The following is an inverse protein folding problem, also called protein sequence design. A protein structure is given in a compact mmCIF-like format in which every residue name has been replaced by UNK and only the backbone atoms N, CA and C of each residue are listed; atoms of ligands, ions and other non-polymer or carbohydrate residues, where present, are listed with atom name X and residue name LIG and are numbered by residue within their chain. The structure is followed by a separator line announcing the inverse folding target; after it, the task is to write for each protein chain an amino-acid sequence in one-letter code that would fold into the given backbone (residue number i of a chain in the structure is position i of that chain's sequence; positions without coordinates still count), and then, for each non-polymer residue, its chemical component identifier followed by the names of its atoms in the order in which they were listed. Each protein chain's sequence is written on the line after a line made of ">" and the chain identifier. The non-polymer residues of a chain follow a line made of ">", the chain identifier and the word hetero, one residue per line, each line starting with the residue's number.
data_IF_610826622943
#
_entry.id   IF_610826622943
#
_cell.length_a   1.000
_cell.length_b   1.000
_cell.length_c   1.000
_cell.angle_alpha   90.00
_cell.angle_beta   90.00
_cell.angle_gamma   90.00
#
_symmetry.space_group_name_H-M   'P 1'
#
loop_
_entity.id
_entity.type
_entity.pdbx_description
1 polymer ?
#
# COMPACT_ATOMS: atom_id res chain seq x y z
N UNK A 1 -3.74 -12.30 -2.75
CA UNK A 1 -5.15 -12.39 -3.01
C UNK A 1 -5.32 -13.89 -2.05
N UNK A 2 -5.92 -14.32 -0.75
CA UNK A 2 -5.80 -15.16 -0.15
C UNK A 2 -6.63 -16.15 -0.49
N UNK A 3 -7.22 -17.42 0.03
CA UNK A 3 -7.70 -18.22 -0.10
C UNK A 3 -8.49 -18.49 0.23
N UNK A 4 -9.96 -17.57 0.00
CA UNK A 4 -11.78 -17.31 -0.41
C UNK A 4 -11.41 -16.44 -1.26
N UNK A 5 -11.24 -16.25 -2.66
CA UNK A 5 -11.16 -15.34 -3.89
C UNK A 5 -12.68 -14.14 -3.41
N UNK A 6 -11.60 -12.54 -3.49
CA UNK A 6 -12.15 -11.81 -2.43
C UNK A 6 -13.00 -10.91 -3.91
N UNK A 7 -13.19 -11.38 -5.26
CA UNK A 7 -13.35 -10.09 -6.35
C UNK A 7 -13.57 -12.01 -7.43
N UNK A 8 -14.80 -11.66 -8.61
CA UNK A 8 -14.97 -11.71 -9.72
C UNK A 8 -13.98 -11.92 -10.83
N UNK A 9 -13.77 -10.53 -10.65
CA UNK A 9 -12.71 -10.19 -12.12
C UNK A 9 -11.60 -9.04 -11.27
N UNK A 10 -10.45 -9.32 -11.75
CA UNK A 10 -9.34 -8.44 -11.87
C UNK A 10 -8.71 -7.84 -12.64
N UNK A 11 -8.62 -6.32 -13.07
CA UNK A 11 -7.65 -5.79 -14.06
C UNK A 11 -6.48 -5.26 -13.40
N UNK A 12 -6.05 -5.94 -14.44
CA UNK A 12 -4.13 -5.47 -14.47
C UNK A 12 -4.16 -4.02 -14.73
N UNK A 13 -2.63 -3.43 -14.71
CA UNK A 13 -2.24 -2.03 -15.08
C UNK A 13 -2.13 -1.98 -16.34
N UNK A 14 -1.67 -3.19 -17.19
CA UNK A 14 -1.80 -2.97 -18.63
C UNK A 14 -3.04 -3.61 -19.66
N UNK A 15 -4.14 -3.65 -18.32
CA UNK A 15 -5.62 -4.10 -18.61
C UNK A 15 -5.63 -5.32 -18.65
N UNK A 16 -4.93 -6.71 -19.08
CA UNK A 16 -4.96 -8.05 -18.46
C UNK A 16 -6.35 -8.42 -17.76
N UNK A 17 -7.30 -8.81 -18.08
CA UNK A 17 -8.18 -9.43 -17.36
C UNK A 17 -8.49 -10.60 -16.49
N UNK A 18 -7.92 -11.09 -15.49
CA UNK A 18 -7.94 -12.61 -14.52
C UNK A 18 -9.76 -12.67 -13.82
N UNK A 19 -9.76 -13.80 -14.46
CA UNK A 19 -10.70 -14.33 -13.62
C UNK A 19 -10.61 -15.08 -12.59
N UNK A 20 -11.19 -14.21 -11.09
CA UNK A 20 -10.68 -15.11 -10.12
C UNK A 20 -11.48 -15.84 -9.37
N UNK A 21 -12.83 -15.46 -9.10
CA UNK A 21 -14.22 -16.50 -9.18
C UNK A 21 -15.06 -16.54 -10.43
N UNK A 22 -15.55 -17.36 -10.55
CA UNK A 22 -16.61 -18.11 -11.52
C UNK A 22 -17.67 -17.04 -10.94
N UNK A 23 -18.50 -16.45 -12.17
CA UNK A 23 -19.33 -15.13 -12.39
C UNK A 23 -20.52 -15.93 -11.20
N UNK A 24 -20.70 -17.20 -11.37
CA UNK A 24 -22.18 -18.13 -11.02
C UNK A 24 -21.40 -18.20 -9.47
N UNK A 25 -20.28 -17.74 -8.87
CA UNK A 25 -20.11 -18.02 -7.69
C UNK A 25 -20.14 -16.84 -6.75
N UNK A 26 -20.63 -16.66 -5.56
CA UNK A 26 -20.14 -15.38 -4.86
C UNK A 26 -18.91 -15.08 -4.14
N UNK A 27 -18.62 -13.96 -5.08
CA UNK A 27 -17.37 -13.40 -4.35
C UNK A 27 -17.20 -12.73 -3.18
N UNK A 28 -16.61 -12.78 -2.13
CA UNK A 28 -17.02 -11.65 -0.98
C UNK A 28 -16.12 -10.42 -1.22
N UNK A 29 -16.54 -9.73 -1.91
CA UNK A 29 -15.84 -8.36 -1.91
C UNK A 29 -16.19 -7.21 -1.22
N UNK A 30 -17.87 -6.72 -1.28
CA UNK A 30 -17.84 -5.61 -0.83
C UNK A 30 -18.20 -5.32 0.88
N UNK A 31 -17.73 -6.23 1.61
CA UNK A 31 -18.11 -6.45 3.61
C UNK A 31 -19.60 -6.54 3.76
N UNK A 32 -19.20 -5.36 4.68
CA UNK A 32 -20.26 -4.64 5.33
C UNK A 32 -20.88 -3.49 4.67
N UNK A 33 -21.85 -3.71 3.57
CA UNK A 33 -22.48 -3.03 2.79
C UNK A 33 -24.07 -2.67 2.66
N UNK A 34 -24.60 -1.93 1.93
CA UNK A 34 -26.03 -1.54 1.38
C UNK A 34 -26.37 -0.34 0.48
N UNK A 35 -26.92 -0.92 0.34
CA UNK A 35 -27.74 0.34 -1.33
C UNK A 35 -29.29 -0.68 -1.31
N UNK A 36 -29.99 0.76 -1.21
CA UNK A 36 -31.23 1.00 -1.59
C UNK A 36 -31.52 -0.03 -0.79
N UNK A 37 -31.91 -0.34 0.34
CA UNK A 37 -32.18 -0.80 1.68
C UNK A 37 -31.32 -2.47 1.88
N UNK A 38 -31.01 -2.78 0.31
CA UNK A 38 -30.45 -3.64 0.52
C UNK A 38 -29.05 -4.12 0.79
N UNK A 39 -29.05 -5.59 1.83
CA UNK A 39 -27.50 -5.14 2.74
C UNK A 39 -26.86 -6.38 2.25
N UNK A 40 -25.66 -6.92 2.68
CA UNK A 40 -24.89 -7.67 2.01
C UNK A 40 -24.46 -8.01 0.49
N UNK A 41 -24.44 -6.72 0.05
CA UNK A 41 -24.04 -6.47 -1.46
C UNK A 41 -23.24 -7.73 -1.95
N UNK A 42 -22.60 -8.45 -1.53
CA UNK A 42 -22.11 -9.47 -2.21
C UNK A 42 -22.57 -10.48 -2.82
N UNK A 43 -23.79 -10.64 -2.07
CA UNK A 43 -24.97 -11.47 -2.20
C UNK A 43 -25.85 -11.32 -3.76
N UNK A 44 -25.36 -10.49 -4.04
CA UNK A 44 -26.35 -9.52 -5.36
C UNK A 44 -25.44 -9.08 -6.39
N UNK A 45 -23.94 -8.76 -6.42
CA UNK A 45 -23.29 -8.21 -7.12
C UNK A 45 -22.34 -9.34 -7.67
N UNK A 46 -21.31 -8.95 -8.96
CA UNK A 46 -20.02 -9.33 -8.93
C UNK A 46 -19.11 -8.11 -9.12
N UNK A 47 -17.94 -8.38 -8.23
CA UNK A 47 -16.90 -8.00 -7.89
C UNK A 47 -16.02 -7.62 -9.08
N UNK A 48 -15.54 -6.36 -9.40
CA UNK A 48 -14.41 -5.95 -9.99
C UNK A 48 -13.37 -5.41 -9.11
N UNK A 49 -12.01 -5.67 -9.44
CA UNK A 49 -11.32 -5.28 -8.83
C UNK A 49 -10.11 -4.58 -9.81
N UNK A 50 -9.62 -3.41 -9.48
CA UNK A 50 -9.02 -2.38 -10.58
C UNK A 50 -7.23 -2.91 -9.70
N UNK A 51 -5.93 -3.14 -10.29
CA UNK A 51 -5.08 -3.18 -9.88
C UNK A 51 -4.32 -1.82 -9.37
N UNK A 52 -4.10 -1.23 -8.20
CA UNK A 52 -3.64 0.26 -8.22
C UNK A 52 -3.88 0.35 -6.39
N UNK A 53 -2.76 1.22 -6.11
CA UNK A 53 -2.96 2.43 -4.86
C UNK A 53 -4.05 3.19 -4.82
N UNK A 54 -4.42 3.40 -3.43
CA UNK A 54 -6.20 4.22 -3.56
C UNK A 54 -5.87 5.82 -3.95
N UNK A 55 -4.93 6.55 -3.85
CA UNK A 55 -5.14 7.78 -4.78
C UNK A 55 -3.99 7.66 -6.33
N UNK A 56 -3.90 5.98 -6.77
CA UNK A 56 -3.04 6.44 -8.05
C UNK A 56 -4.14 6.35 -9.27
N UNK A 57 -3.78 7.21 -10.41
CA UNK A 57 -4.52 7.01 -11.65
C UNK A 57 -4.81 5.85 -12.17
N UNK A 58 -6.01 5.10 -12.57
CA UNK A 58 -5.87 4.23 -13.41
C UNK A 58 -5.32 4.31 -14.76
N UNK A 59 -5.08 3.26 -15.53
CA UNK A 59 -4.78 3.65 -16.75
C UNK A 59 -5.68 3.72 -18.13
N UNK A 60 -5.46 3.83 -19.23
CA UNK A 60 -5.91 3.69 -19.76
C UNK A 60 -6.81 2.35 -20.60
N UNK A 61 -5.78 1.08 -20.50
CA UNK A 61 -5.47 -0.09 -20.36
C UNK A 61 -7.01 -0.84 -19.58
N UNK A 62 -6.73 -0.29 -18.14
CA UNK A 62 -7.50 -0.74 -17.42
C UNK A 62 -8.80 0.08 -17.79
N UNK A 63 -9.11 0.87 -17.71
CA UNK A 63 -10.24 1.84 -18.68
C UNK A 63 -11.20 0.91 -19.56
N UNK A 64 -10.33 0.68 -20.81
CA UNK A 64 -10.75 -0.10 -21.29
C UNK A 64 -11.30 -1.48 -21.28
N UNK A 65 -10.62 -1.95 -21.24
CA UNK A 65 -11.11 -3.39 -19.95
C UNK A 65 -12.47 -3.60 -18.80
N UNK A 66 -11.94 -2.48 -18.30
CA UNK A 66 -13.16 -2.20 -17.29
C UNK A 66 -14.62 -1.80 -18.22
N UNK A 67 -14.52 -1.16 -18.80
CA UNK A 67 -15.66 -0.69 -20.07
C UNK A 67 -16.16 -1.93 -20.26
N UNK A 68 -15.20 -2.73 -20.83
CA UNK A 68 -15.95 -3.90 -22.07
C UNK A 68 -16.32 -5.04 -20.91
N UNK A 69 -15.83 -5.25 -19.96
CA UNK A 69 -16.70 -5.84 -19.07
C UNK A 69 -17.84 -5.27 -18.67
N UNK A 70 -17.98 -4.30 -18.53
CA UNK A 70 -19.08 -3.63 -17.50
C UNK A 70 -20.33 -3.52 -18.65
N UNK A 71 -19.81 -3.18 -19.92
CA UNK A 71 -20.79 -3.94 -20.80
C UNK A 71 -21.36 -4.79 -21.38
N UNK A 72 -20.45 -6.25 -21.02
CA UNK A 72 -20.86 -7.38 -21.44
C UNK A 72 -21.97 -7.91 -20.26
N UNK A 73 -21.85 -6.93 -18.80
CA UNK A 73 -22.39 -7.86 -17.75
C UNK A 73 -24.04 -7.21 -17.78
N UNK A 74 -23.83 -5.59 -18.19
CA UNK A 74 -24.72 -4.68 -18.43
C UNK A 74 -26.24 -5.38 -19.46
N UNK A 75 -25.44 -5.74 -20.80
CA UNK A 75 -25.91 -6.65 -21.67
C UNK A 75 -26.82 -7.56 -21.50
N UNK A 76 -25.63 -8.28 -20.71
CA UNK A 76 -26.56 -9.74 -20.05
C UNK A 76 -27.24 -9.96 -19.41
N UNK A 77 -27.18 -9.19 -18.19
CA UNK A 77 -28.19 -9.12 -16.86
C UNK A 77 -29.17 -7.80 -17.22
N UNK A 78 -28.92 -6.95 -17.69
CA UNK A 78 -30.11 -5.83 -18.03
C UNK A 78 -29.74 -5.01 -16.99
N UNK A 79 -28.27 -4.66 -16.42
CA UNK A 79 -27.78 -3.65 -15.23
C UNK A 79 -27.86 -2.23 -15.64
N UNK A 80 -28.75 -1.60 -15.39
CA UNK A 80 -28.97 -0.14 -15.73
C UNK A 80 -27.69 0.13 -15.43
N UNK A 81 -26.80 1.48 -15.52
CA UNK A 81 -25.78 2.61 -15.44
C UNK A 81 -25.97 2.62 -14.05
N UNK A 82 -27.32 2.83 -13.08
CA UNK A 82 -26.98 3.06 -11.73
C UNK A 82 -27.47 2.23 -10.80
N UNK A 83 -26.57 0.76 -10.97
CA UNK A 83 -26.95 0.09 -10.29
C UNK A 83 -25.32 -1.18 -10.51
N UNK A 84 -24.42 0.25 -11.82
CA UNK A 84 -23.08 -0.15 -11.33
C UNK A 84 -22.46 0.82 -10.49
N UNK A 85 -21.77 0.46 -9.25
CA UNK A 85 -21.47 0.95 -7.87
C UNK A 85 -19.88 0.85 -7.50
N UNK A 86 -19.63 2.22 -7.41
CA UNK A 86 -18.28 2.12 -6.20
C UNK A 86 -18.50 1.40 -5.21
N UNK A 87 -17.17 0.57 -4.78
CA UNK A 87 -16.90 0.43 -3.83
C UNK A 87 -17.63 1.17 -2.33
N UNK A 88 -17.04 2.52 -2.48
CA UNK A 88 -16.99 3.19 -1.27
C UNK A 88 -19.15 3.83 -1.26
N UNK A 89 -19.52 3.85 -2.61
CA UNK A 89 -21.18 4.41 -2.47
C UNK A 89 -21.61 2.78 -1.71
N UNK A 90 -21.20 1.91 -2.02
CA UNK A 90 -22.24 0.82 -0.84
C UNK A 90 -21.49 0.37 0.70
N UNK A 91 -20.25 0.41 0.71
CA UNK A 91 -19.49 0.12 1.47
C UNK A 91 -19.90 1.25 3.12
N UNK A 92 -20.31 0.57 4.19
CA UNK A 92 -20.74 1.74 4.95
C UNK A 92 -20.07 0.95 6.63
N UNK A 93 -19.66 2.19 7.25
CA UNK A 93 -19.16 1.67 8.64
C UNK A 93 -20.04 1.61 10.28
N UNK A 94 -20.07 0.96 11.17
CA UNK A 94 -20.81 1.29 12.54
C UNK A 94 -20.30 2.06 12.95
N UNK A 95 -20.88 2.89 13.79
CA UNK A 95 -20.77 3.44 14.68
C UNK A 95 -18.94 3.35 15.64
N UNK A 96 -17.88 4.58 15.31
CA UNK A 96 -16.41 3.72 15.67
C UNK A 96 -16.62 5.57 16.84
N UNK A 97 -15.09 5.78 17.26
CA UNK A 97 -15.04 6.38 17.76
C UNK A 97 -14.87 7.78 17.43
N UNK A 98 -14.70 7.62 15.82
CA UNK A 98 -14.66 9.27 15.19
C UNK A 98 -15.98 9.69 14.59
N UNK A 99 -16.92 8.61 14.47
CA UNK A 99 -18.03 8.91 13.75
C UNK A 99 -19.21 7.71 14.70
N UNK A 100 -20.00 8.68 15.28
CA UNK A 100 -20.89 8.02 16.39
C UNK A 100 -22.39 7.28 15.33
N UNK A 101 -22.55 7.30 14.75
CA UNK A 101 -23.40 7.05 13.62
C UNK A 101 -22.91 5.84 12.56
N UNK A 102 -23.99 5.23 12.24
CA UNK A 102 -23.80 4.32 10.53
C UNK A 102 -23.47 5.69 9.76
N UNK A 103 -22.36 4.66 8.85
CA UNK A 103 -22.07 6.27 8.04
C UNK A 103 -21.22 5.42 7.24
N UNK A 104 -21.39 5.86 5.66
CA UNK A 104 -20.99 6.22 4.64
C UNK A 104 -19.14 6.19 4.97
N UNK A 105 -18.14 6.05 3.67
CA UNK A 105 -16.72 6.23 3.87
C UNK A 105 -16.11 5.04 4.52
N UNK A 106 -16.31 4.26 4.92
CA UNK A 106 -15.94 2.87 5.73
C UNK A 106 -14.85 2.26 4.39
N UNK A 107 -14.97 2.78 3.14
CA UNK A 107 -13.87 2.25 2.13
C UNK A 107 -14.16 3.20 0.98
N UNK A 108 -12.61 3.52 0.07
CA UNK A 108 -12.28 4.75 -0.42
C UNK A 108 -12.53 4.29 -2.00
N UNK A 109 -12.22 2.94 -2.02
CA UNK A 109 -11.82 2.29 -3.70
C UNK A 109 -13.76 2.59 -4.30
N UNK A 110 -13.22 2.38 -5.69
CA UNK A 110 -11.99 2.67 -6.43
C UNK A 110 -11.45 4.37 -6.53
N UNK A 111 -12.39 5.37 -5.60
CA UNK A 111 -11.79 6.65 -5.17
C UNK A 111 -12.73 7.98 -5.88
N UNK A 112 -13.05 8.21 -4.77
CA UNK A 112 -13.88 9.77 -4.77
C UNK A 112 -13.33 10.34 -5.82
N UNK A 113 -12.39 10.76 -5.42
CA UNK A 113 -11.53 11.66 -6.97
C UNK A 113 -10.43 11.21 -8.02
N UNK A 114 -10.59 10.03 -7.98
CA UNK A 114 -9.51 9.23 -9.31
C UNK A 114 -10.27 8.81 -10.09
N UNK A 115 -11.18 8.22 -9.67
CA UNK A 115 -12.22 7.56 -10.56
C UNK A 115 -13.07 8.05 -11.44
N UNK A 116 -12.79 7.64 -12.67
CA UNK A 116 -13.73 8.04 -13.75
C UNK A 116 -15.09 7.65 -14.51
N UNK A 117 -16.39 7.68 -14.29
CA UNK A 117 -17.29 6.76 -14.73
C UNK A 117 -17.38 7.25 -15.90
N UNK A 118 -17.23 8.37 -16.60
CA UNK A 118 -17.27 7.72 -18.18
C UNK A 118 -16.34 7.23 -18.85
N UNK A 119 -15.25 6.93 -18.06
CA UNK A 119 -13.92 6.26 -19.38
C UNK A 119 -14.51 4.81 -18.96
N UNK A 120 -15.11 4.59 -17.75
CA UNK A 120 -15.51 3.33 -17.87
C UNK A 120 -16.89 2.59 -18.72
N UNK A 121 -17.27 3.40 -19.47
CA UNK A 121 -18.55 3.71 -20.09
C UNK A 121 -19.97 4.29 -19.32
N UNK A 122 -19.97 4.43 -18.37
CA UNK A 122 -20.65 4.97 -17.53
C UNK A 122 -21.34 6.03 -17.87
N UNK A 123 -22.31 6.53 -18.67
CA UNK A 123 -22.49 7.44 -19.17
C UNK A 123 -23.98 8.15 -19.15
N UNK A 124 -25.12 7.31 -18.84
CA UNK A 124 -26.25 7.77 -18.48
C UNK A 124 -26.04 9.04 -17.60
N UNK A 125 -27.09 10.37 -18.32
CA UNK A 125 -27.57 11.58 -17.58
C UNK A 125 -28.42 11.00 -16.45
N UNK A 126 -28.93 10.13 -15.92
CA UNK A 126 -30.08 10.12 -15.16
C UNK A 126 -29.17 10.49 -13.33
N UNK A 127 -29.70 11.47 -13.29
CA UNK A 127 -29.34 12.11 -11.63
C UNK A 127 -29.30 10.61 -10.42
N UNK A 128 -29.69 9.49 -10.59
CA UNK A 128 -29.38 8.57 -9.54
C UNK A 128 -27.82 8.44 -9.78
N UNK A 129 -27.52 8.30 -10.95
CA UNK A 129 -26.05 7.90 -11.48
C UNK A 129 -24.99 8.91 -10.41
N UNK A 130 -25.28 10.12 -10.10
CA UNK A 130 -24.67 10.76 -9.52
C UNK A 130 -23.82 10.53 -8.04
N UNK A 131 -22.62 10.76 -8.15
CA UNK A 131 -22.03 10.46 -6.79
C UNK A 131 -22.25 11.44 -5.73
N UNK A 132 -22.85 12.12 -6.26
CA UNK A 132 -24.24 12.60 -4.44
C UNK A 132 -25.29 11.99 -4.59
N UNK A 133 -25.86 11.12 -5.46
CA UNK A 133 -26.87 10.15 -4.69
C UNK A 133 -26.64 8.93 -3.92
N UNK A 134 -27.28 9.09 -2.99
CA UNK A 134 -27.38 7.65 -2.30
C UNK A 134 -28.85 7.75 -1.36
N UNK A 135 -29.27 6.61 -1.79
CA UNK A 135 -30.66 5.99 -1.21
C UNK A 135 -30.59 5.98 0.27
N UNK A 136 -29.26 5.35 0.91
CA UNK A 136 -29.94 4.85 2.41
C UNK A 136 -29.06 6.26 3.40
N UNK A 137 -28.71 7.40 2.26
CA UNK A 137 -28.94 8.60 3.41
C UNK A 137 -29.55 9.31 3.23
N UNK A 138 -30.31 9.52 1.76
CA UNK A 138 -31.96 9.73 1.89
C UNK A 138 -33.05 9.42 2.70
N UNK A 139 -32.63 7.90 2.53
CA UNK A 139 -33.92 7.33 3.81
C UNK A 139 -33.25 7.80 5.30
N UNK A 140 -32.43 8.36 5.66
CA UNK A 140 -31.56 8.35 7.14
C UNK A 140 -31.27 6.89 7.51
N UNK A 141 -30.77 6.24 6.76
CA UNK A 141 -30.14 4.73 7.17
C UNK A 141 -29.01 5.28 7.51
N UNK A 142 -28.03 5.78 6.80
CA UNK A 142 -26.97 6.27 7.18
C UNK A 142 -26.57 7.94 7.05
N UNK A 143 -25.52 8.35 7.38
CA UNK A 143 -25.00 9.48 7.02
C UNK A 143 -23.73 9.75 5.81
N UNK A 144 -23.28 10.61 5.03
CA UNK A 144 -23.04 10.53 3.99
C UNK A 144 -21.41 10.70 4.22
N UNK A 145 -20.25 10.13 3.49
CA UNK A 145 -19.43 10.26 3.77
C UNK A 145 -18.89 11.45 3.90
N UNK A 146 -18.12 10.98 4.87
CA UNK A 146 -17.17 12.61 4.70
C UNK A 146 -16.02 13.37 3.61
N UNK A 147 -15.73 12.70 2.77
CA UNK A 147 -15.18 13.10 1.73
C UNK A 147 -16.13 13.75 0.52
N UNK A 148 -17.46 13.47 0.53
CA UNK A 148 -18.15 14.38 -0.30
C UNK A 148 -18.21 15.96 -0.26
N UNK A 149 -17.93 16.10 0.41
CA UNK A 149 -18.07 17.89 0.99
C UNK A 149 -17.05 18.32 -0.20
N UNK A 150 -15.66 17.76 -0.03
CA UNK A 150 -14.68 17.99 -0.79
C UNK A 150 -14.82 17.61 -2.18
N UNK A 151 -15.45 16.67 -2.54
CA UNK A 151 -16.19 16.37 -4.29
C UNK A 151 -16.53 17.36 -4.79
N UNK A 152 -17.84 18.17 -4.23
CA UNK A 152 -18.21 19.29 -4.67
C UNK A 152 -17.60 20.60 -4.88
N UNK A 153 -16.67 20.93 -3.88
CA UNK A 153 -15.88 22.19 -3.85
C UNK A 153 -15.23 21.90 -5.53
N UNK A 154 -14.78 21.04 -6.30
CA UNK A 154 -13.91 21.05 -7.71
C UNK A 154 -15.23 21.99 -8.43
N UNK A 155 -16.63 21.91 -8.53
CA UNK A 155 -17.57 22.99 -9.25
C UNK A 155 -17.37 23.91 -8.32
N UNK A 156 -17.01 24.50 -7.05
CA UNK A 156 -16.87 26.13 -6.90
C UNK A 156 -16.04 26.28 -6.72
N UNK A 157 -14.55 25.66 -6.45
CA UNK A 157 -13.44 26.31 -5.77
C UNK A 157 -12.30 25.41 -6.12
N UNK A 158 -12.00 25.58 -7.17
CA UNK A 158 -10.91 24.40 -7.54
C UNK A 158 -9.77 24.59 -6.88
N UNK A 159 -8.98 25.40 -6.64
CA UNK A 159 -7.87 25.78 -5.74
C UNK A 159 -8.32 25.39 -4.56
N UNK A 160 -8.97 25.34 -3.72
CA UNK A 160 -9.75 24.78 -2.50
C UNK A 160 -9.82 22.89 -2.53
N UNK A 161 -10.73 22.44 -3.81
CA UNK A 161 -10.46 21.40 -4.47
C UNK A 161 -9.23 20.63 -4.32
N UNK A 162 -7.89 21.37 -4.88
CA UNK A 162 -6.93 20.54 -5.28
C UNK A 162 -6.09 20.45 -3.60
N UNK A 163 -6.02 21.48 -2.69
CA UNK A 163 -5.43 21.76 -1.72
C UNK A 163 -6.32 20.43 -0.65
N UNK A 164 -7.79 20.26 -0.59
CA UNK A 164 -8.16 19.28 0.46
C UNK A 164 -8.03 17.71 0.06
N UNK A 165 -8.38 17.47 -1.44
CA UNK A 165 -7.47 16.70 -1.60
C UNK A 165 -6.32 16.24 -1.38
N UNK A 166 -4.88 16.83 -2.03
CA UNK A 166 -3.74 16.71 -1.47
C UNK A 166 -3.78 16.37 0.34
N UNK A 167 -4.33 17.13 0.76
CA UNK A 167 -4.34 16.82 2.21
C UNK A 167 -5.16 15.68 2.80
N UNK A 168 -6.17 15.27 2.12
CA UNK A 168 -6.78 13.69 2.37
C UNK A 168 -6.40 12.70 1.44
N UNK A 169 -5.19 12.80 0.35
CA UNK A 169 -4.33 11.77 -0.02
C UNK A 169 -3.12 11.78 0.48
N UNK A 170 -3.09 11.99 2.25
CA UNK A 170 -1.42 11.92 2.77
C UNK A 170 -1.55 10.75 4.08
N UNK A 171 -0.83 9.58 3.59
CA UNK A 171 -0.35 8.65 4.39
C UNK A 171 0.08 9.14 5.82
N UNK A 172 0.06 10.20 6.02
CA UNK A 172 0.67 11.27 7.66
C UNK A 172 -0.42 11.72 8.39
N UNK A 173 -0.62 11.32 9.66
CA UNK A 173 -1.59 11.81 10.70
C UNK A 173 -1.14 13.12 11.09
N UNK A 174 -2.43 14.16 10.88
CA UNK A 174 -1.85 15.50 10.89
C UNK A 174 -3.05 16.19 12.34
N UNK A 175 -3.50 17.23 12.52
CA UNK A 175 -4.22 17.43 13.34
C UNK A 175 -5.63 17.01 12.82
N UNK A 176 -5.65 17.27 10.73
CA UNK A 176 -7.04 17.54 10.22
C UNK A 176 -6.50 16.03 9.71
N UNK A 177 -5.83 15.41 9.94
CA UNK A 177 -5.96 13.95 9.09
C UNK A 177 -5.85 12.63 9.77
N UNK A 178 -6.90 12.03 10.36
CA UNK A 178 -6.58 11.23 11.38
C UNK A 178 -6.54 9.97 11.05
N UNK A 179 -6.07 9.09 11.90
CA UNK A 179 -6.62 7.36 11.52
C UNK A 179 -7.63 6.84 10.77
N UNK A 180 -8.45 7.21 11.11
CA UNK A 180 -9.64 7.10 10.71
C UNK A 180 -9.60 8.16 9.13
N UNK A 181 -9.36 8.83 9.17
CA UNK A 181 -9.34 9.65 7.50
C UNK A 181 -8.39 9.09 6.80
N UNK A 182 -7.25 8.28 7.06
CA UNK A 182 -6.15 7.75 6.41
C UNK A 182 -7.23 5.82 6.06
N UNK A 183 -6.87 5.10 7.21
CA UNK A 183 -7.20 4.01 7.04
C UNK A 183 -8.78 3.31 6.93
N UNK A 184 -9.59 4.71 7.16
CA UNK A 184 -11.08 4.00 7.42
C UNK A 184 -11.41 2.79 8.32
N UNK A 185 -12.42 1.56 7.33
CA UNK A 185 -12.15 0.64 8.07
C UNK A 185 -11.76 -0.35 8.87
N UNK A 186 -10.29 -0.01 8.21
CA UNK A 186 -9.25 -1.00 8.23
C UNK A 186 -7.79 0.03 9.60
N UNK A 187 -8.85 1.04 10.36
CA UNK A 187 -8.00 1.61 11.37
C UNK A 187 -7.13 0.53 12.48
N UNK A 188 -7.93 -0.30 12.63
CA UNK A 188 -8.07 -0.80 14.13
C UNK A 188 -7.26 -2.38 13.58
N UNK A 189 -7.26 -2.57 12.11
CA UNK A 189 -6.57 -3.87 11.81
C UNK A 189 -5.46 -4.22 12.20
N UNK A 190 -5.01 -5.33 12.56
CA UNK A 190 -3.60 -6.01 12.74
C UNK A 190 -2.76 -5.74 11.19
N UNK A 191 -3.63 -5.69 10.07
CA UNK A 191 -2.56 -5.17 9.08
C UNK A 191 -2.56 -3.86 8.73
N UNK A 192 -3.07 -3.02 9.57
CA UNK A 192 -2.78 -1.47 9.37
C UNK A 192 -1.37 -1.41 10.40
N UNK A 193 -0.52 -0.57 9.80
CA UNK A 193 0.98 -0.26 10.36
C UNK A 193 0.49 1.35 10.91
N UNK A 194 1.26 1.46 12.18
CA UNK A 194 1.61 2.80 12.41
C UNK A 194 2.85 3.21 12.64
N UNK A 195 3.74 4.61 12.15
CA UNK A 195 4.87 4.70 12.12
C UNK A 195 5.11 5.79 12.57
N UNK A 196 5.22 5.50 14.52
CA UNK A 196 5.31 7.51 14.98
C UNK A 196 6.59 7.97 14.59
N UNK A 197 6.65 9.48 14.90
CA UNK A 197 7.70 10.20 14.77
C UNK A 197 8.99 9.40 15.75
N UNK A 198 8.93 8.77 16.47
CA UNK A 198 10.47 8.13 17.42
C UNK A 198 10.82 6.82 16.94
N UNK A 199 10.45 6.46 16.07
CA UNK A 199 10.47 5.39 15.12
C UNK A 199 9.69 3.81 15.17
N UNK A 200 9.21 4.47 16.48
CA UNK A 200 7.69 2.92 16.86
C UNK A 200 7.06 2.41 16.03
N UNK A 201 6.68 1.38 15.71
CA UNK A 201 5.67 0.43 14.83
C UNK A 201 4.73 0.21 15.81
N UNK A 202 3.58 0.18 15.37
CA UNK A 202 2.35 -0.43 16.16
C UNK A 202 1.29 -0.77 15.48
N UNK A 203 1.00 -1.97 15.31
CA UNK A 203 -0.63 -2.42 14.42
C UNK A 203 -1.44 -1.42 14.78
N UNK A 204 -2.18 -1.78 13.99
CA UNK A 204 -3.68 -0.96 14.13
C UNK A 204 -4.63 -1.87 15.55
N UNK A 205 -4.63 -2.97 15.99
CA UNK A 205 -5.15 -3.72 16.93
C UNK A 205 -4.61 -3.49 17.98
N UNK A 206 -3.55 -2.73 18.21
CA UNK A 206 -2.77 -3.06 19.29
C UNK A 206 -2.74 -1.05 19.87
N UNK A 207 -3.56 -0.36 19.30
CA UNK A 207 -3.72 1.01 19.78
C UNK A 207 -4.81 1.25 20.26
N UNK A 208 -4.48 1.65 21.75
CA UNK A 208 -5.74 1.42 22.02
C UNK A 208 -6.47 3.47 22.33
N UNK A 209 -5.63 4.17 22.96
CA UNK A 209 -5.60 5.29 22.94
C UNK A 209 -4.82 6.38 21.74
N UNK A 210 -6.15 6.69 20.77
CA UNK A 210 -5.90 6.71 19.16
C UNK A 210 -5.92 8.72 19.37
N UNK A 211 -6.53 8.85 20.57
CA UNK A 211 -6.52 10.58 20.63
C UNK A 211 -5.24 11.22 21.22
N UNK A 212 -4.05 10.11 21.90
CA UNK A 212 -2.68 10.77 21.93
C UNK A 212 -1.70 10.39 20.87
N UNK A 213 -2.29 10.00 19.33
CA UNK A 213 -1.34 9.41 18.40
C UNK A 213 -0.85 10.62 18.15
N UNK A 214 0.61 10.68 17.51
CA UNK A 214 1.26 11.67 17.88
C UNK A 214 0.91 12.36 16.28
N UNK A 215 1.22 13.27 15.79
CA UNK A 215 1.29 14.01 14.62
C UNK A 215 2.65 13.75 14.02
N UNK A 216 2.89 13.42 12.19
CA UNK A 216 3.40 12.99 11.89
C UNK A 216 3.86 11.19 11.57
N UNK A 217 2.35 10.92 12.28
CA UNK A 217 3.01 9.22 12.16
C UNK A 217 2.31 9.15 11.25
N UNK A 218 3.05 8.11 10.43
CA UNK A 218 3.04 7.55 9.12
C UNK A 218 2.06 6.02 9.09
N UNK A 219 1.26 5.77 8.63
CA UNK A 219 0.29 4.82 8.17
C UNK A 219 0.45 3.64 7.02
N UNK A 220 0.30 2.79 7.32
CA UNK A 220 0.88 1.83 6.00
C UNK A 220 -0.53 0.82 6.24
N UNK A 221 -1.39 1.09 4.83
CA UNK A 221 -2.77 -0.14 4.89
C UNK A 221 -2.17 -1.73 3.99
N UNK A 222 -2.90 -2.50 3.95
CA UNK A 222 -2.80 -4.23 3.60
C UNK A 222 -1.98 -4.84 3.86
N UNK A 223 -0.41 -4.78 4.94
CA UNK A 223 0.25 -5.63 5.27
C UNK A 223 0.00 -6.60 5.75
N UNK A 224 0.59 -7.95 4.87
CA UNK A 224 0.76 -9.10 5.23
C UNK A 224 1.93 -9.89 6.73
N UNK A 225 1.58 -10.32 7.07
CA UNK A 225 2.07 -10.69 8.25
C UNK A 225 3.99 -11.02 7.57
N UNK A 226 4.15 -11.79 6.86
CA UNK A 226 5.46 -11.83 6.37
C UNK A 226 6.62 -11.00 6.10
N UNK A 227 6.24 -9.72 6.61
CA UNK A 227 7.29 -8.90 7.07
C UNK A 227 7.45 -8.30 8.19
N UNK A 228 7.55 -9.75 8.96
CA UNK A 228 7.48 -9.76 10.70
C UNK A 228 9.18 -9.72 10.88
N UNK A 229 9.29 -8.08 11.51
CA UNK A 229 9.90 -7.62 12.43
C UNK A 229 11.02 -6.64 11.13
N UNK A 230 11.14 -5.36 11.52
CA UNK A 230 12.37 -4.38 10.76
C UNK A 230 13.10 -4.26 11.88
N UNK A 231 13.55 -4.79 12.81
CA UNK A 231 13.75 -4.82 14.22
C UNK A 231 14.76 -5.58 14.39
N UNK A 232 15.17 -6.64 13.71
CA UNK A 232 16.61 -7.69 13.74
C UNK A 232 17.28 -7.92 12.76
N UNK A 233 16.43 -7.53 11.67
CA UNK A 233 17.68 -8.29 10.64
C UNK A 233 18.54 -7.19 10.01
N UNK A 234 20.06 -7.45 10.30
CA UNK A 234 21.05 -6.50 10.12
C UNK A 234 20.73 -6.34 8.38
N UNK A 235 20.56 -6.92 7.48
CA UNK A 235 19.85 -6.59 6.47
C UNK A 235 18.75 -6.48 5.82
N UNK A 236 18.05 -4.75 5.89
CA UNK A 236 16.84 -4.45 5.30
C UNK A 236 16.78 -4.51 3.85
N UNK A 237 15.20 -4.97 3.16
CA UNK A 237 14.80 -4.99 2.15
C UNK A 237 13.46 -3.57 1.37
N UNK A 238 13.58 -2.95 1.16
CA UNK A 238 12.97 -2.30 0.09
C UNK A 238 11.93 -3.21 -0.43
N UNK A 239 10.84 -3.46 -0.01
CA UNK A 239 9.54 -3.71 -0.52
C UNK A 239 8.86 -2.40 -1.26
N UNK A 240 7.48 -3.35 -1.88
CA UNK A 240 6.65 -2.34 -2.62
C UNK A 240 5.97 -1.18 -1.33
N UNK A 241 5.86 0.29 -1.94
CA UNK A 241 5.47 1.16 -0.80
C UNK A 241 6.28 1.82 0.77
N UNK A 242 7.71 0.86 0.76
CA UNK A 242 8.53 1.34 1.51
C UNK A 242 9.89 2.12 0.78
N UNK A 243 9.69 3.27 1.79
CA UNK A 243 10.93 4.03 1.18
C UNK A 243 12.05 3.72 1.82
N UNK A 244 13.82 3.81 1.55
CA UNK A 244 14.55 4.24 2.17
C UNK A 244 14.55 4.80 3.48
N UNK A 245 14.20 6.13 3.62
CA UNK A 245 13.51 6.43 4.91
C UNK A 245 12.92 5.90 6.17
N UNK A 246 11.82 4.71 5.10
CA UNK A 246 11.22 4.41 5.81
C UNK A 246 11.85 2.96 6.95
N UNK A 247 13.15 2.56 6.30
CA UNK A 247 13.69 1.31 6.85
C UNK A 247 15.06 1.76 7.67
N UNK A 248 15.22 2.85 7.52
CA UNK A 248 16.47 3.72 8.34
C UNK A 248 16.67 4.84 8.30
N UNK A 249 15.62 6.00 8.41
CA UNK A 249 15.11 7.04 9.03
C UNK A 249 16.34 7.95 8.14
N UNK A 250 16.64 8.67 8.97
CA UNK A 250 17.18 9.78 9.05
C UNK A 250 18.96 9.60 8.17
N UNK A 251 19.49 7.94 8.54
CA UNK A 251 20.63 7.38 8.13
C UNK A 251 20.84 7.16 6.32
N UNK A 252 19.22 7.27 5.86
CA UNK A 252 19.04 7.10 4.43
C UNK A 252 20.09 7.53 3.30
N UNK A 253 20.13 8.11 3.89
CA UNK A 253 21.36 9.96 2.88
C UNK A 253 22.51 9.19 3.04
N UNK A 254 22.84 8.87 4.36
CA UNK A 254 24.24 8.47 4.88
C UNK A 254 25.28 8.30 4.00
N UNK A 255 26.84 8.79 4.25
CA UNK A 255 27.59 7.94 3.36
C UNK A 255 28.38 6.18 3.99
N UNK A 256 27.53 6.17 5.59
CA UNK A 256 28.06 5.06 5.93
C UNK A 256 26.33 3.48 5.53
N UNK A 257 25.74 4.42 4.69
CA UNK A 257 24.44 3.67 4.25
C UNK A 257 24.42 2.85 3.24
N UNK A 258 24.68 1.56 2.84
CA UNK A 258 24.67 1.24 1.65
C UNK A 258 23.25 0.70 0.61
N UNK A 259 22.99 0.61 0.24
CA UNK A 259 21.79 0.53 -1.15
C UNK A 259 22.78 -0.73 -1.98
N UNK A 260 22.23 -1.94 -1.87
CA UNK A 260 22.81 -2.93 -2.61
C UNK A 260 21.28 -3.54 -3.93
N UNK A 261 21.36 -2.54 -5.16
CA UNK A 261 20.34 -2.38 -6.07
C UNK A 261 19.90 -4.12 -6.53
N UNK A 262 18.70 -4.43 -6.97
CA UNK A 262 18.78 -5.66 -7.99
C UNK A 262 19.48 -6.13 -8.97
N UNK A 263 19.90 -5.11 -9.57
CA UNK A 263 21.36 -5.55 -11.03
C UNK A 263 22.71 -5.67 -9.95
N UNK A 264 22.54 -5.80 -8.66
CA UNK A 264 24.01 -5.68 -8.21
C UNK A 264 24.95 -4.47 -7.99
N UNK A 265 24.44 -3.15 -8.41
CA UNK A 265 25.36 -2.21 -7.97
C UNK A 265 24.82 -1.51 -6.63
N UNK A 266 26.08 -1.49 -5.99
CA UNK A 266 26.45 -0.76 -4.85
C UNK A 266 26.12 0.57 -4.56
N UNK A 267 25.56 1.27 -4.21
CA UNK A 267 26.05 2.67 -3.54
C UNK A 267 26.00 3.02 -2.41
N UNK A 268 26.67 4.41 -1.67
CA UNK A 268 26.21 4.76 -0.48
C UNK A 268 24.93 5.59 -0.61
N UNK A 269 24.44 5.89 0.25
CA UNK A 269 23.19 6.89 0.76
C UNK A 269 23.78 8.35 -0.17
N UNK A 270 25.03 8.93 0.27
CA UNK A 270 25.25 9.74 -0.77
C UNK A 270 25.27 9.97 -1.99
N UNK A 271 25.32 8.72 -2.58
CA UNK A 271 25.43 8.50 -4.00
C UNK A 271 23.98 8.12 -4.79
N UNK A 272 23.00 7.92 -4.23
CA UNK A 272 22.14 7.90 -4.36
C UNK A 272 21.11 8.97 -4.49
N UNK A 273 20.28 9.02 -6.19
CA UNK A 273 20.10 10.09 -6.70
C UNK A 273 18.30 9.41 -7.35
N UNK A 274 17.78 10.65 -6.63
CA UNK A 274 15.97 9.85 -7.48
C UNK A 274 15.74 8.83 -6.35
N UNK A 275 15.65 9.48 -5.19
CA UNK A 275 14.75 8.49 -3.87
C UNK A 275 13.39 8.08 -3.97
N UNK A 276 12.43 8.64 -4.65
CA UNK A 276 11.15 8.20 -5.17
C UNK A 276 11.46 6.78 -6.01
N UNK A 277 12.43 6.88 -6.81
CA UNK A 277 12.43 5.81 -7.44
C UNK A 277 13.72 4.53 -7.06
N UNK A 278 13.83 4.09 -6.20
CA UNK A 278 14.66 2.94 -5.74
C UNK A 278 13.63 1.56 -5.75
N UNK A 279 14.00 0.90 -6.59
CA UNK A 279 13.66 0.13 -6.88
C UNK A 279 13.27 -1.23 -5.63
N UNK A 280 11.52 -1.76 -5.51
CA UNK A 280 11.54 -2.70 -4.95
C UNK A 280 12.81 -4.30 -4.79
N UNK A 281 12.82 -4.72 -3.69
CA UNK A 281 14.50 -5.54 -3.82
C UNK A 281 15.57 -5.39 -3.77
N UNK A 282 15.40 -4.02 -3.16
CA UNK A 282 16.76 -3.14 -3.11
C UNK A 282 17.50 -3.06 -1.85
N UNK A 283 18.27 -4.07 -0.98
CA UNK A 283 18.96 -4.34 0.09
C UNK A 283 19.07 -2.95 1.02
N UNK A 284 19.32 -2.65 2.01
CA UNK A 284 19.93 -1.63 3.14
C UNK A 284 20.22 -1.92 4.41
N UNK A 285 22.11 -1.62 4.18
CA UNK A 285 23.03 -1.77 5.06
C UNK A 285 23.50 -0.67 5.67
N UNK A 286 22.72 -0.33 6.76
CA UNK A 286 23.03 1.36 7.74
C UNK A 286 24.21 0.98 8.95
N UNK A 287 24.92 1.85 8.34
CA UNK A 287 25.80 2.34 9.60
C UNK A 287 27.31 1.36 9.12
N UNK A 288 27.66 1.26 7.88
CA UNK A 288 28.80 0.34 7.60
C UNK A 288 29.85 0.92 7.52
N UNK A 289 31.29 0.32 7.68
CA UNK A 289 32.58 0.34 6.85
C UNK A 289 32.45 0.37 5.19
N UNK A 290 33.66 1.05 4.57
CA UNK A 290 33.79 1.01 3.32
C UNK A 290 33.72 -0.76 3.02
N UNK A 291 33.26 -1.12 1.82
CA UNK A 291 33.54 -2.80 2.06
C UNK A 291 34.87 -3.27 1.67
N UNK A 292 35.24 -4.40 1.91
CA UNK A 292 36.20 -5.05 1.12
C UNK A 292 35.79 -6.07 0.38
N UNK A 293 36.95 -5.84 -1.00
CA UNK A 293 36.91 -7.17 -1.76
C UNK A 293 37.80 -8.19 -1.29
N UNK A 294 37.10 -9.27 -1.32
CA UNK A 294 37.85 -10.63 -0.94
C UNK A 294 38.38 -11.03 -2.12
N UNK A 295 39.61 -11.35 -2.26
CA UNK A 295 40.33 -11.93 -2.48
C UNK A 295 41.14 -13.14 -2.52
N UNK A 296 41.36 -14.19 -3.48
CA UNK A 296 42.32 -15.77 -3.03
C UNK A 296 43.20 -15.45 -2.09
N UNK A 297 43.72 -14.79 -1.85
CA UNK A 297 44.67 -14.46 -0.41
C UNK A 297 44.22 -14.10 0.62
N UNK A 298 42.96 -12.88 0.44
CA UNK A 298 42.91 -12.75 1.73
C UNK A 298 41.73 -13.74 2.62
N UNK A 299 41.02 -14.29 1.39
CA UNK A 299 39.94 -15.32 2.39
C UNK A 299 40.42 -16.14 3.83
N UNK A 300 41.69 -16.47 3.34
CA UNK A 300 42.57 -16.89 4.47
C UNK A 300 43.07 -16.03 5.79
N UNK A 301 43.40 -15.34 5.49
CA UNK A 301 44.13 -14.03 6.35
C UNK A 301 42.91 -14.30 7.59
N UNK A 302 43.43 -13.99 9.05
CA UNK A 302 43.18 -14.32 10.46
C UNK A 302 41.86 -13.30 10.29
N UNK A 303 42.62 -12.06 10.45
CA UNK A 303 41.68 -10.84 9.92
C UNK A 303 40.73 -10.82 9.47
N UNK A 304 40.51 -11.85 8.58
CA UNK A 304 39.18 -12.08 7.43
C UNK A 304 38.38 -12.78 8.17
N UNK A 305 38.88 -14.08 8.26
CA UNK A 305 38.52 -14.95 9.43
C UNK A 305 37.84 -14.63 10.43
N UNK A 306 38.58 -13.54 11.45
CA UNK A 306 37.87 -12.99 12.64
C UNK A 306 36.81 -12.25 12.10
N UNK A 307 36.79 -11.04 11.19
CA UNK A 307 35.56 -10.39 11.05
C UNK A 307 34.52 -11.32 10.15
N UNK A 308 34.77 -12.27 9.76
CA UNK A 308 33.42 -13.18 9.29
C UNK A 308 32.81 -14.54 10.61
N UNK A 309 33.23 -13.94 11.46
CA UNK A 309 32.68 -14.28 12.79
C UNK A 309 31.81 -13.16 13.69
N UNK A 310 32.02 -12.37 13.52
CA UNK A 310 30.85 -11.16 13.92
C UNK A 310 29.83 -11.33 13.27
N UNK A 311 28.82 -10.92 14.31
CA UNK A 311 27.34 -11.47 13.72
C UNK A 311 26.35 -10.33 12.79
N UNK A 312 27.14 -8.87 12.53
CA UNK A 312 26.60 -7.96 11.62
C UNK A 312 27.62 -7.93 10.63
N UNK A 313 28.16 -8.89 10.44
CA UNK A 313 29.16 -8.36 9.17
C UNK A 313 28.32 -9.48 7.78
N UNK A 314 28.25 -8.76 7.30
CA UNK A 314 27.77 -9.05 5.49
C UNK A 314 27.82 -9.08 4.71
N UNK A 315 28.26 -10.51 4.11
CA UNK A 315 28.86 -10.79 2.52
C UNK A 315 28.04 -10.51 1.38
N UNK A 316 28.34 -9.36 0.33
CA UNK A 316 27.90 -9.22 -0.77
C UNK A 316 28.38 -10.11 -1.75
N UNK A 317 27.80 -11.95 -2.33
CA UNK A 317 28.39 -12.80 -3.09
C UNK A 317 27.79 -11.92 -4.59
N UNK A 318 28.86 -12.59 -5.59
CA UNK A 318 28.53 -12.35 -6.74
C UNK A 318 27.13 -12.71 -7.57
N UNK A 319 26.47 -11.90 -8.33
CA UNK A 319 25.26 -11.57 -8.87
C UNK A 319 23.76 -11.31 -7.39
N UNK A 320 24.99 -10.22 -6.66
CA UNK A 320 23.70 -8.96 -5.79
C UNK A 320 23.08 -9.68 -4.63
N UNK A 321 23.55 -11.01 -3.87
CA UNK A 321 23.17 -11.64 -2.98
C UNK A 321 23.78 -11.23 -1.74
N UNK A 322 23.11 -10.29 -1.12
CA UNK A 322 23.84 -10.07 0.62
C UNK A 322 23.24 -11.30 1.21
N UNK A 323 24.09 -11.58 1.91
CA UNK A 323 23.94 -12.51 3.21
C UNK A 323 24.53 -12.34 4.32
N UNK A 324 23.80 -12.98 5.73
CA UNK A 324 24.72 -12.35 6.82
C UNK A 324 25.41 -13.76 7.08
N UNK A 325 26.67 -12.93 7.73
CA UNK A 325 28.03 -14.04 8.38
C UNK A 325 27.46 -15.30 8.54
N UNK A 326 26.71 -15.12 9.70
CA UNK A 326 25.95 -16.47 10.01
C UNK A 326 25.13 -17.10 8.79
N UNK A 327 25.04 -17.11 7.46
CA UNK A 327 24.28 -17.88 6.53
C UNK A 327 25.70 -18.71 5.86
N UNK A 328 26.89 -18.30 5.57
CA UNK A 328 28.06 -18.52 5.20
C UNK A 328 28.49 -19.82 6.17
N UNK A 329 28.81 -20.75 5.79
CA UNK A 329 29.50 -22.17 6.53
C UNK A 329 30.98 -21.65 6.49
N UNK A 330 31.64 -21.69 5.10
CA UNK A 330 33.22 -21.80 5.37
C UNK A 330 33.72 -20.17 4.05
N UNK A 331 34.17 -19.03 5.16
CA UNK A 331 34.73 -17.86 4.55
C UNK A 331 35.84 -18.10 3.34
N UNK A 332 36.45 -19.22 3.52
CA UNK A 332 37.66 -19.95 2.70
C UNK A 332 36.94 -20.09 1.16
N UNK A 333 36.11 -20.84 1.00
CA UNK A 333 35.57 -20.69 0.08
C UNK A 333 34.53 -20.05 -0.83
N UNK A 334 34.72 -18.86 -0.77
CA UNK A 334 33.31 -17.81 -1.08
C UNK A 334 34.44 -17.01 -2.06
N UNK A 335 34.06 -16.86 -2.94
CA UNK A 335 34.45 -16.84 -4.59
C UNK A 335 34.82 -14.85 -4.10
N UNK A 336 35.96 -14.91 -5.32
CA UNK A 336 37.06 -13.84 -5.46
C UNK A 336 35.63 -12.95 -6.01
N UNK A 337 36.11 -11.37 -5.41
CA UNK A 337 35.31 -10.43 -5.69
C UNK A 337 34.14 -9.99 -4.99
N UNK A 338 33.66 -11.24 -3.85
CA UNK A 338 33.25 -10.98 -2.81
C UNK A 338 33.28 -9.50 -2.04
N UNK A 339 32.25 -9.04 -2.14
CA UNK A 339 32.46 -7.66 -0.99
C UNK A 339 31.80 -7.59 0.56
N UNK A 340 32.77 -7.84 1.59
CA UNK A 340 32.80 -7.69 2.64
C UNK A 340 32.64 -6.85 3.62
N UNK A 341 31.44 -6.57 4.01
CA UNK A 341 30.79 -5.18 4.79
C UNK A 341 30.90 -5.02 6.35
N UNK A 342 31.54 -4.11 7.47
CA UNK A 342 31.47 -4.71 8.57
C UNK A 342 30.54 -3.35 9.17
N UNK A 343 30.40 -3.74 10.27
CA UNK A 343 29.32 -2.69 10.90
C UNK A 343 30.18 -1.51 11.30
N UNK A 344 29.57 -0.52 11.43
CA UNK A 344 30.72 0.67 12.03
C UNK A 344 30.36 0.72 13.63
N UNK A 345 31.48 0.48 14.41
CA UNK A 345 31.51 0.60 15.88
C UNK A 345 30.50 1.90 16.10
#
# INVERSE_FOLDING_TARGET
>A
LSRRGHTNYLVDRDGTIYRIVHKNYRANHAGLSMWDGLTNISNHSIGIELVGYHDDKFTNDQYSSLKWLIETFQDQYKIPDRDVLEHYRVAYGRPNRWVRKAHRGRKKDPGIFNFVREKAGLTSRDKRNSKFYDPDVAAGHLIPDPDLPVALLKQENRREYQEQVAALSTDVITRRNTAWDIARGEYDSPATLYRYPNGKVLRGDQITNWSKMPVGTKVYLNREESETSPESSVIKKITEGLTAYDLVGTAYKSSDTYYIFPKGTVKTGKQVKGWSRIPPGTHILEKYNRPVAITLKSRNQVSTLELSQEPDTVFLLPKARPVAASQIEDITKVPAGTLMFVKSK
#
